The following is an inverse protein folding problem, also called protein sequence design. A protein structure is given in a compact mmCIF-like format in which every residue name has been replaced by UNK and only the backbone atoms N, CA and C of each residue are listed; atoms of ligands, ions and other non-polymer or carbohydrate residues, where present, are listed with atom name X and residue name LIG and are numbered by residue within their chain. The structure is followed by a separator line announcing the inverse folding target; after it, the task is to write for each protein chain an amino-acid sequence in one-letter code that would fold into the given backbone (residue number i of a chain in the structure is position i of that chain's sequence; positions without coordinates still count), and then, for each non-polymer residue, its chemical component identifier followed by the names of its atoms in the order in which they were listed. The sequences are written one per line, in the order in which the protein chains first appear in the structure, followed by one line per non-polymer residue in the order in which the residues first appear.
data_IF_352871846808
#
_entry.id   IF_352871846808
#
_cell.length_a   1.000
_cell.length_b   1.000
_cell.length_c   1.000
_cell.angle_alpha   90.00
_cell.angle_beta   90.00
_cell.angle_gamma   90.00
#
_symmetry.space_group_name_H-M   'P 1'
#
loop_
_entity.id
_entity.type
_entity.pdbx_description
1 polymer ?
#
# COMPACT_ATOMS: atom_id res chain seq x y z
N UNK A 1 3.74 22.94 -17.58
CA UNK A 1 3.96 21.74 -17.72
C UNK A 1 3.56 20.55 -16.12
N UNK A 2 1.98 19.74 -16.87
CA UNK A 2 2.06 18.98 -16.25
C UNK A 2 2.78 17.85 -16.25
N UNK A 3 3.82 17.72 -15.56
CA UNK A 3 4.77 16.42 -15.08
C UNK A 3 3.56 15.09 -15.10
N UNK A 4 3.56 14.38 -16.02
CA UNK A 4 3.16 13.22 -16.02
C UNK A 4 4.01 12.35 -15.29
N UNK A 5 3.72 12.06 -13.54
CA UNK A 5 4.89 11.13 -13.51
C UNK A 5 5.27 9.57 -14.19
N UNK A 6 6.40 9.55 -14.65
CA UNK A 6 7.15 8.53 -15.57
C UNK A 6 6.47 7.23 -14.96
N UNK A 7 6.48 6.19 -15.58
CA UNK A 7 6.66 5.11 -14.48
C UNK A 7 7.38 4.06 -13.62
N UNK A 8 8.46 4.85 -13.79
CA UNK A 8 10.00 4.77 -12.70
C UNK A 8 9.26 5.57 -11.53
N UNK A 9 8.94 6.68 -12.24
CA UNK A 9 8.39 7.96 -10.89
C UNK A 9 6.98 7.25 -10.29
N UNK A 10 6.11 6.79 -10.69
CA UNK A 10 5.09 5.54 -10.18
C UNK A 10 5.44 4.27 -9.27
N UNK A 11 6.61 3.44 -9.65
CA UNK A 11 7.37 3.03 -9.03
C UNK A 11 7.73 3.45 -8.16
N UNK A 12 9.01 4.20 -7.96
CA UNK A 12 9.55 4.87 -6.91
C UNK A 12 8.62 5.28 -5.89
N UNK A 13 7.22 5.89 -5.82
CA UNK A 13 6.23 6.14 -4.96
C UNK A 13 5.78 4.89 -4.18
N UNK A 14 5.20 4.33 -4.70
CA UNK A 14 5.06 2.47 -4.73
C UNK A 14 5.57 2.29 -3.40
N UNK A 15 7.08 1.92 -4.10
CA UNK A 15 8.26 1.89 -2.67
C UNK A 15 8.33 2.88 -1.74
N UNK A 16 8.04 4.12 -2.12
CA UNK A 16 8.10 5.12 -0.39
C UNK A 16 6.92 4.71 0.23
N UNK A 17 5.78 4.22 -0.47
CA UNK A 17 4.63 4.13 0.15
C UNK A 17 4.78 2.92 0.99
N UNK A 18 5.68 1.76 0.58
CA UNK A 18 5.85 0.27 1.21
C UNK A 18 6.67 0.42 2.29
N UNK A 19 7.47 1.38 2.30
CA UNK A 19 8.69 1.51 3.42
C UNK A 19 8.22 2.40 4.24
N UNK A 20 7.12 3.63 4.10
CA UNK A 20 7.01 4.54 4.91
C UNK A 20 5.78 4.29 5.66
N UNK A 21 4.83 3.40 4.96
CA UNK A 21 3.47 3.15 5.95
C UNK A 21 3.96 2.21 7.15
N UNK A 22 2.58 3.13 7.62
CA UNK A 22 2.29 1.97 9.39
C UNK A 22 1.09 2.03 9.62
N UNK A 23 0.96 1.73 10.44
CA UNK A 23 -0.60 1.39 11.14
C UNK A 23 -1.69 2.38 11.05
N UNK A 24 -1.27 3.60 10.94
CA UNK A 24 -2.38 4.57 11.32
C UNK A 24 -2.91 4.75 9.67
N UNK A 25 -1.68 4.70 8.70
CA UNK A 25 -1.66 5.36 7.26
C UNK A 25 -1.68 4.46 6.61
N UNK A 26 -1.70 2.83 6.49
CA UNK A 26 -1.76 1.77 5.45
C UNK A 26 -2.74 1.84 4.76
N UNK A 27 -4.30 2.14 5.23
CA UNK A 27 -5.35 2.24 4.35
C UNK A 27 -5.44 3.32 3.04
N UNK A 28 -4.60 4.41 3.40
CA UNK A 28 -4.66 5.74 2.96
C UNK A 28 -3.55 5.14 1.72
N UNK A 29 -2.44 5.06 2.47
CA UNK A 29 -1.06 4.43 1.49
C UNK A 29 -1.46 3.35 0.59
N UNK A 30 -2.19 2.37 1.05
CA UNK A 30 -2.50 1.00 0.22
C UNK A 30 -3.83 1.74 -1.11
N UNK A 31 -4.84 2.85 -0.74
CA UNK A 31 -5.38 3.45 -1.50
C UNK A 31 -4.85 4.08 -2.90
N UNK A 32 -3.77 4.62 -2.40
CA UNK A 32 -2.80 5.59 -3.16
C UNK A 32 -2.29 5.16 -4.49
N UNK A 33 -1.57 3.71 -3.59
CA UNK A 33 -0.68 2.79 -4.69
C UNK A 33 -1.41 2.06 -5.41
N UNK A 34 -3.05 1.49 -5.13
CA UNK A 34 -3.77 1.00 -5.95
C UNK A 34 -4.22 1.86 -7.39
N UNK A 35 -4.34 3.15 -6.91
CA UNK A 35 -4.58 4.61 -7.56
C UNK A 35 -3.06 4.52 -8.81
N UNK A 36 -1.73 4.45 -8.46
CA UNK A 36 -0.42 4.36 -9.02
C UNK A 36 -0.62 3.33 -10.05
N UNK A 37 -1.17 2.22 -9.62
CA UNK A 37 -1.06 1.03 -10.25
C UNK A 37 -1.78 0.89 -11.66
N UNK A 38 -3.12 1.59 -10.91
CA UNK A 38 -4.42 1.27 -12.32
C UNK A 38 -3.76 2.58 -13.11
N UNK A 39 -2.77 3.74 -13.31
CA UNK A 39 -2.24 4.24 -14.34
C UNK A 39 -1.05 3.96 -15.03
N UNK A 40 -0.89 3.00 -14.60
CA UNK A 40 0.16 2.24 -15.17
C UNK A 40 -0.35 1.15 -16.65
N UNK A 41 0.55 2.08 -17.36
CA UNK A 41 -0.28 1.03 -19.03
C UNK A 41 0.59 0.02 -19.26
N UNK A 42 2.07 -0.44 -18.97
CA UNK A 42 2.52 -1.72 -19.44
C UNK A 42 2.50 -2.25 -17.91
N UNK A 43 2.37 -3.93 -18.87
CA UNK A 43 2.51 -5.07 -17.79
C UNK A 43 3.71 -5.13 -16.90
N UNK A 44 4.96 -4.61 -17.47
CA UNK A 44 6.03 -5.37 -16.91
C UNK A 44 6.42 -3.98 -15.68
N UNK A 45 5.58 -3.14 -15.47
CA UNK A 45 5.80 -1.93 -14.72
C UNK A 45 5.19 -2.57 -13.70
N UNK A 46 3.40 -3.11 -13.86
CA UNK A 46 2.71 -3.90 -12.80
C UNK A 46 3.44 -4.93 -12.21
N UNK A 47 4.15 -6.06 -13.53
CA UNK A 47 4.79 -7.09 -12.49
C UNK A 47 6.23 -6.39 -11.58
N UNK A 48 6.43 -5.26 -11.79
CA UNK A 48 7.51 -4.84 -10.82
C UNK A 48 6.71 -4.29 -9.49
N UNK A 49 5.95 -3.65 -9.54
CA UNK A 49 4.92 -3.09 -8.45
C UNK A 49 4.11 -4.23 -7.64
N UNK A 50 3.77 -5.45 -8.66
CA UNK A 50 2.84 -6.33 -7.92
C UNK A 50 3.44 -7.13 -6.28
N UNK A 51 4.65 -7.28 -5.91
CA UNK A 51 5.24 -7.54 -4.87
C UNK A 51 5.22 -6.40 -3.85
N UNK A 52 5.60 -5.23 -4.04
CA UNK A 52 5.14 -4.26 -3.15
C UNK A 52 3.92 -4.33 -2.67
N UNK A 53 2.79 -4.48 -3.72
CA UNK A 53 1.42 -4.44 -3.83
C UNK A 53 1.08 -4.95 -2.66
N UNK A 54 1.44 -6.84 -2.63
CA UNK A 54 1.32 -8.03 -2.38
C UNK A 54 1.87 -7.80 -0.35
N UNK A 55 3.38 -6.94 -0.31
CA UNK A 55 3.38 -6.54 0.87
C UNK A 55 2.86 -5.53 1.55
N UNK A 56 2.22 -4.25 0.77
CA UNK A 56 1.01 -3.55 1.77
C UNK A 56 0.05 -4.61 1.69
N UNK A 57 -0.29 -5.09 1.24
CA UNK A 57 -2.22 -6.12 1.71
C UNK A 57 -1.69 -7.30 2.53
N UNK A 58 -0.41 -7.69 3.06
CA UNK A 58 0.32 -8.31 3.98
C UNK A 58 -0.31 -7.66 5.44
N UNK A 59 0.65 -6.39 5.38
CA UNK A 59 0.83 -5.61 6.18
C UNK A 59 -0.82 -4.75 6.84
N UNK A 60 -1.73 -4.70 5.87
CA UNK A 60 -3.14 -4.31 6.24
C UNK A 60 -3.82 -5.17 7.39
N UNK A 61 -3.57 -6.52 6.03
CA UNK A 61 -4.08 -7.82 6.86
C UNK A 61 -3.94 -7.98 8.48
N UNK A 62 -2.55 -7.66 8.72
CA UNK A 62 -1.59 -8.28 9.41
C UNK A 62 -2.25 -7.09 10.94
N UNK A 63 -2.23 -6.01 10.43
CA UNK A 63 -2.53 -5.11 11.52
C UNK A 63 -4.18 -4.49 11.72
N UNK A 64 -4.89 -4.93 11.09
CA UNK A 64 -6.66 -5.50 10.89
C UNK A 64 -6.71 -6.43 11.75
N UNK A 65 -5.81 -7.55 11.59
CA UNK A 65 -6.11 -8.70 12.67
C UNK A 65 -5.86 -8.33 13.82
N UNK A 66 -4.43 -8.04 14.22
CA UNK A 66 -3.75 -7.47 15.31
C UNK A 66 -4.70 -5.94 16.36
N UNK A 67 -5.24 -5.22 15.42
CA UNK A 67 -6.34 -4.17 16.21
C UNK A 67 -7.96 -4.84 16.53
N UNK A 68 -8.52 -6.04 15.69
CA UNK A 68 -9.42 -6.39 16.36
C UNK A 68 -9.04 -7.83 18.00
N UNK A 69 -8.05 -8.24 18.00
CA UNK A 69 -7.60 -8.59 19.11
C UNK A 69 -7.41 -8.16 20.22
N UNK A 70 -6.89 -6.44 19.88
CA UNK A 70 -6.53 -5.69 20.87
C UNK A 70 -7.86 -5.22 21.32
N UNK A 71 -8.97 -4.84 20.65
CA UNK A 71 -10.41 -4.32 20.82
C UNK A 71 -11.31 -5.17 21.56
N UNK A 72 -11.03 -7.05 21.21
CA UNK A 72 -11.46 -8.62 22.28
C UNK A 72 -11.32 -8.16 23.42
N UNK A 73 -9.92 -7.87 24.16
CA UNK A 73 -9.38 -7.77 24.84
C UNK A 73 -10.13 -6.94 26.43
N UNK A 74 -10.48 -5.52 25.43
CA UNK A 74 -10.58 -3.96 26.45
C UNK A 74 -11.86 -4.48 26.49
N UNK A 75 -12.83 -5.20 25.44
CA UNK A 75 -14.45 -5.81 26.21
C UNK A 75 -14.58 -6.65 27.64
N UNK A 76 -14.02 -7.40 27.87
CA UNK A 76 -14.12 -8.33 28.41
C UNK A 76 -13.55 -8.14 30.06
N UNK A 77 -13.40 -6.92 30.68
CA UNK A 77 -13.25 -5.98 31.92
C UNK A 77 -14.17 -4.97 32.30
#
# INVERSE_FOLDING_TARGET
MIKMLSADDKLAEIKRLYYQTSRATIKQDFAKAIDLLKSMSSEEERERVAVYMDGLSQMRSDWAVRRKKEKGIRKKE
#
